data_IF_481006493954
#
_entry.id   IF_481006493954
#
_cell.length_a   1.000
_cell.length_b   1.000
_cell.length_c   1.000
_cell.angle_alpha   90.00
_cell.angle_beta   90.00
_cell.angle_gamma   90.00
#
_symmetry.space_group_name_H-M   'P 1'
#
loop_
_entity.id
_entity.type
_entity.pdbx_description
1 polymer ?
#
# COMPACT_ATOMS: atom_id res chain seq x y z
N UNK A 1 12.58 -52.67 -44.77
CA UNK A 1 11.87 -52.38 -43.29
C UNK A 1 11.81 -50.69 -42.76
N UNK A 2 11.07 -50.24 -43.11
CA UNK A 2 11.28 -49.19 -42.82
C UNK A 2 11.18 -48.58 -41.41
N UNK A 3 12.29 -48.01 -40.52
CA UNK A 3 12.34 -47.15 -39.18
C UNK A 3 11.73 -46.38 -39.17
N UNK A 4 10.67 -45.85 -38.49
CA UNK A 4 9.94 -44.33 -38.30
C UNK A 4 10.63 -43.58 -37.47
N UNK A 5 11.29 -42.65 -37.06
CA UNK A 5 11.63 -42.20 -36.11
C UNK A 5 10.31 -41.16 -35.73
N UNK A 6 9.84 -41.19 -34.21
CA UNK A 6 8.88 -40.41 -33.29
C UNK A 6 10.28 -39.13 -33.18
N UNK A 7 9.66 -37.83 -33.08
CA UNK A 7 10.34 -36.71 -32.78
C UNK A 7 9.05 -36.38 -31.76
N UNK A 8 9.07 -36.18 -30.24
CA UNK A 8 8.70 -35.76 -29.30
C UNK A 8 8.97 -34.27 -29.19
N UNK A 9 8.31 -33.57 -29.79
CA UNK A 9 7.90 -31.90 -29.48
C UNK A 9 7.06 -31.85 -28.41
N UNK A 10 8.23 -31.65 -26.76
CA UNK A 10 8.06 -30.83 -25.51
C UNK A 10 7.59 -29.34 -25.42
N UNK A 11 6.37 -29.22 -26.50
CA UNK A 11 6.02 -27.30 -26.08
C UNK A 11 6.07 -27.00 -24.43
N UNK A 12 7.37 -26.42 -23.92
CA UNK A 12 7.71 -25.59 -22.68
C UNK A 12 7.04 -24.65 -22.87
N UNK A 13 5.41 -23.98 -22.62
CA UNK A 13 4.46 -23.14 -22.39
C UNK A 13 5.16 -22.08 -21.21
N UNK A 14 6.08 -21.33 -21.28
CA UNK A 14 6.54 -20.61 -19.94
C UNK A 14 5.30 -19.45 -20.09
N UNK A 15 4.56 -19.41 -18.98
CA UNK A 15 3.37 -18.40 -18.75
C UNK A 15 4.10 -17.22 -17.87
N UNK A 16 4.97 -16.10 -18.40
CA UNK A 16 5.23 -15.29 -17.49
C UNK A 16 3.79 -14.75 -16.93
N UNK A 17 3.66 -14.74 -15.77
CA UNK A 17 2.59 -13.78 -15.08
C UNK A 17 3.58 -12.81 -14.78
N UNK A 18 3.18 -11.90 -15.81
CA UNK A 18 3.73 -10.29 -14.80
C UNK A 18 2.75 -9.71 -14.23
N UNK A 19 2.75 -9.93 -12.89
CA UNK A 19 1.85 -9.61 -11.81
C UNK A 19 2.35 -7.84 -11.67
N UNK A 20 1.30 -7.13 -12.60
CA UNK A 20 1.33 -5.90 -13.13
C UNK A 20 0.89 -5.03 -11.54
N UNK A 21 2.06 -4.47 -11.12
CA UNK A 21 2.12 -3.96 -9.75
C UNK A 21 1.93 -2.35 -10.44
N UNK A 22 0.69 -1.95 -10.08
CA UNK A 22 0.37 -0.70 -10.18
C UNK A 22 1.05 0.40 -9.51
N UNK A 23 1.90 1.10 -9.98
CA UNK A 23 2.41 2.54 -9.72
C UNK A 23 1.72 3.11 -7.96
N UNK A 24 1.90 3.50 -7.13
CA UNK A 24 0.81 3.96 -5.98
C UNK A 24 0.70 4.94 -5.99
N UNK A 25 -0.36 5.93 -6.38
CA UNK A 25 -0.85 7.75 -6.26
C UNK A 25 0.49 8.43 -5.96
N UNK A 26 0.66 9.22 -6.61
CA UNK A 26 1.66 10.71 -5.76
C UNK A 26 1.51 10.83 -4.45
N UNK A 27 0.74 10.98 -4.14
CA UNK A 27 0.22 11.52 -2.59
C UNK A 27 0.59 10.13 -1.32
N UNK A 28 -0.07 9.16 -2.16
CA UNK A 28 0.54 7.53 -1.08
C UNK A 28 1.91 7.82 -1.32
N UNK A 29 2.82 7.92 -1.80
CA UNK A 29 4.32 8.14 -2.42
C UNK A 29 4.55 9.35 -1.47
N UNK A 30 4.33 10.11 -1.24
CA UNK A 30 4.46 11.09 -0.64
C UNK A 30 4.30 10.73 1.07
N UNK A 31 2.90 10.63 1.38
CA UNK A 31 2.59 9.90 2.17
C UNK A 31 3.66 8.77 3.53
N UNK A 32 3.88 7.74 2.41
CA UNK A 32 4.52 6.71 2.96
C UNK A 32 5.82 6.89 3.17
N UNK A 33 6.68 7.91 1.98
CA UNK A 33 8.15 8.69 2.31
C UNK A 33 8.06 9.45 3.60
N UNK A 34 7.38 10.01 4.06
CA UNK A 34 7.55 11.39 5.35
C UNK A 34 7.16 10.06 6.01
N UNK A 35 6.30 8.84 6.33
CA UNK A 35 6.02 8.23 7.97
C UNK A 35 7.15 7.23 7.67
N UNK A 36 7.85 6.83 6.70
CA UNK A 36 8.83 5.87 6.51
C UNK A 36 10.35 6.82 7.17
N UNK A 37 10.59 8.34 6.45
CA UNK A 37 11.56 9.40 7.08
C UNK A 37 11.52 9.35 8.54
N UNK A 38 9.94 9.54 9.15
CA UNK A 38 9.94 9.89 10.64
C UNK A 38 9.82 8.65 11.34
N UNK A 39 9.52 7.09 10.87
CA UNK A 39 10.08 6.15 11.90
C UNK A 39 8.74 6.03 12.44
N UNK A 40 7.51 6.74 11.93
CA UNK A 40 5.89 6.47 12.94
C UNK A 40 5.49 4.80 12.47
N UNK A 41 5.64 4.07 11.82
CA UNK A 41 5.41 2.93 11.49
C UNK A 41 6.28 1.54 12.67
N UNK A 42 5.08 1.04 13.20
CA UNK A 42 6.03 -0.12 14.09
C UNK A 42 6.86 -1.04 13.28
N UNK A 43 5.86 -1.70 12.21
CA UNK A 43 6.09 -2.79 11.13
C UNK A 43 5.65 -1.76 9.33
N UNK A 44 6.83 -1.66 8.94
CA UNK A 44 6.41 -0.75 7.73
C UNK A 44 6.01 -1.58 6.24
N UNK A 45 6.68 -2.89 6.76
CA UNK A 45 6.27 -4.11 5.84
C UNK A 45 5.15 -4.99 5.88
N UNK A 46 4.35 -4.40 7.25
CA UNK A 46 2.79 -5.10 7.53
C UNK A 46 1.62 -4.11 7.42
N UNK A 47 2.31 -2.53 6.22
CA UNK A 47 1.05 -1.89 6.58
C UNK A 47 0.76 -1.76 4.80
N UNK A 48 -0.05 -0.90 5.04
CA UNK A 48 -0.89 -0.90 3.57
C UNK A 48 -1.52 0.33 3.53
N UNK A 49 -1.95 1.06 2.47
CA UNK A 49 -2.73 2.61 2.37
C UNK A 49 -3.80 2.61 1.32
N UNK A 50 -4.60 3.05 1.74
CA UNK A 50 -5.85 3.16 1.12
C UNK A 50 -5.97 4.83 1.30
N UNK A 51 -6.17 5.61 -0.26
CA UNK A 51 -6.42 6.17 -1.13
C UNK A 51 -7.47 6.85 -0.98
N UNK A 52 -8.17 8.09 -0.48
CA UNK A 52 -9.08 8.46 -0.41
C UNK A 52 -8.92 9.85 -0.97
N UNK A 53 -9.08 9.88 -2.44
CA UNK A 53 -8.94 11.05 -2.90
C UNK A 53 -10.04 12.23 -2.60
N UNK A 54 -9.91 13.68 -2.63
CA UNK A 54 -11.14 14.62 -2.36
C UNK A 54 -12.06 14.50 -1.09
N UNK A 55 -11.28 13.62 -0.05
CA UNK A 55 -12.02 13.81 1.63
C UNK A 55 -12.46 15.01 1.67
N UNK A 56 -12.47 15.93 1.66
CA UNK A 56 -12.91 17.10 1.96
C UNK A 56 -12.34 18.39 0.73
N UNK A 57 -13.30 18.81 0.25
CA UNK A 57 -12.75 20.18 -1.14
C UNK A 57 -11.02 20.59 -0.99
N UNK A 58 -10.19 19.96 -1.85
CA UNK A 58 -8.61 20.59 -1.69
C UNK A 58 -7.72 19.19 -0.53
N UNK A 59 -8.69 18.35 0.21
CA UNK A 59 -7.52 17.70 1.21
C UNK A 59 -8.15 16.37 0.53
N UNK A 60 -6.84 15.63 0.24
CA UNK A 60 -6.92 14.15 -0.17
C UNK A 60 -6.43 13.46 1.77
N UNK A 61 -7.12 12.25 1.62
CA UNK A 61 -6.83 11.41 2.75
C UNK A 61 -5.90 9.85 2.54
N UNK A 62 -5.40 9.35 3.21
CA UNK A 62 -4.45 8.23 3.26
C UNK A 62 -4.73 7.49 4.48
N UNK A 63 -5.95 6.50 4.07
CA UNK A 63 -5.94 5.69 5.80
C UNK A 63 -4.60 4.44 5.72
N UNK A 64 -3.99 4.33 7.29
CA UNK A 64 -2.97 3.46 6.53
C UNK A 64 -3.51 2.32 7.42
N UNK A 65 -3.15 1.23 7.00
CA UNK A 65 -4.53 0.10 7.80
C UNK A 65 -2.93 -0.91 7.72
N UNK A 66 -3.45 -1.91 8.72
CA UNK A 66 -2.63 -3.51 8.57
C UNK A 66 -3.03 -4.20 7.59
N UNK A 67 -1.40 -4.49 6.75
CA UNK A 67 -1.47 -5.92 5.77
C UNK A 67 -1.78 -7.04 6.60
N UNK A 68 -1.86 -8.03 6.39
CA UNK A 68 -2.48 -9.16 6.87
C UNK A 68 -1.86 -10.24 5.97
N UNK A 69 -1.14 -11.46 5.65
CA UNK A 69 -1.09 -12.40 5.35
C UNK A 69 0.33 -12.51 5.09
N UNK A 70 0.92 -13.72 4.29
CA UNK A 70 2.53 -13.99 3.77
C UNK A 70 2.85 -14.17 5.56
N UNK A 71 4.35 -13.56 5.42
CA UNK A 71 4.54 -13.05 6.95
C UNK A 71 4.06 -12.16 7.48
N UNK A 72 3.20 -11.44 7.64
CA UNK A 72 2.34 -10.70 7.97
C UNK A 72 1.06 -11.14 9.28
N UNK A 73 1.33 -10.79 10.64
CA UNK A 73 0.38 -11.33 11.16
C UNK A 73 -0.99 -11.51 11.04
N UNK A 74 -2.03 -11.89 11.79
CA UNK A 74 -3.19 -11.25 11.65
C UNK A 74 -4.41 -12.38 11.00
N UNK A 75 -5.25 -11.58 10.79
CA UNK A 75 -6.99 -12.25 9.81
C UNK A 75 -6.59 -12.04 8.56
N UNK A 76 -6.36 -12.52 7.34
CA UNK A 76 -6.35 -12.27 6.14
C UNK A 76 -8.07 -11.76 5.00
N UNK A 77 -8.91 -11.81 6.41
CA UNK A 77 -9.93 -11.57 5.68
C UNK A 77 -10.26 -10.12 6.69
N UNK A 78 -9.53 -9.55 7.42
CA UNK A 78 -9.69 -7.69 7.98
C UNK A 78 -8.71 -7.05 7.29
N UNK A 79 -9.03 -6.17 7.62
CA UNK A 79 -8.18 -4.72 6.77
C UNK A 79 -8.06 -3.22 8.56
N UNK A 80 -7.62 -4.06 9.48
CA UNK A 80 -8.02 -2.65 10.69
C UNK A 80 -7.38 -1.25 9.75
N UNK A 81 -7.44 -0.48 9.92
CA UNK A 81 -6.90 0.97 10.61
C UNK A 81 -6.04 0.93 11.10
N UNK A 82 -4.66 1.49 11.35
CA UNK A 82 -3.92 1.63 12.14
C UNK A 82 -4.50 3.34 12.60
N UNK A 83 -4.39 4.34 11.24
CA UNK A 83 -4.33 5.88 11.09
C UNK A 83 -4.59 6.59 10.37
N UNK A 84 -4.88 7.81 10.31
CA UNK A 84 -5.03 8.02 8.66
C UNK A 84 -4.33 9.76 8.93
N UNK A 85 -3.56 10.19 7.34
CA UNK A 85 -2.83 11.14 6.91
C UNK A 85 -3.70 12.27 5.94
N UNK A 86 -4.66 13.37 6.50
CA UNK A 86 -4.86 14.20 5.80
C UNK A 86 -4.05 14.93 4.85
N UNK A 87 -4.02 15.26 3.45
CA UNK A 87 -3.29 15.89 3.20
C UNK A 87 -3.38 17.19 2.07
N UNK A 88 -3.68 18.13 2.24
CA UNK A 88 -3.50 19.45 1.85
C UNK A 88 -2.98 19.08 0.05
N UNK A 89 -4.04 19.29 -0.73
CA UNK A 89 -3.06 19.35 -2.50
C UNK A 89 -2.77 19.85 -2.55
N UNK A 90 -2.37 21.42 -2.31
CA UNK A 90 -2.36 22.23 -2.36
C UNK A 90 -0.32 22.98 -2.10
N UNK A 91 -0.75 22.75 -0.80
CA UNK A 91 0.75 22.94 0.48
C UNK A 91 1.32 21.62 0.28
N UNK A 92 0.87 20.68 0.27
CA UNK A 92 1.14 18.97 1.03
C UNK A 92 0.89 18.88 2.28
N UNK A 93 0.73 19.77 3.15
CA UNK A 93 0.81 20.10 4.48
C UNK A 93 0.13 18.84 4.44
N UNK A 94 0.69 17.95 5.89
CA UNK A 94 -0.20 16.66 6.50
C UNK A 94 -0.53 17.07 7.83
N UNK A 95 -1.64 16.24 8.23
CA UNK A 95 -1.91 16.41 9.54
C UNK A 95 -2.63 14.58 9.52
N UNK A 96 -2.28 14.35 10.74
CA UNK A 96 -2.73 12.73 11.84
C UNK A 96 -3.08 12.85 12.61
N UNK A 97 -3.83 11.82 12.65
CA UNK A 97 -4.14 11.18 14.15
C UNK A 97 -3.93 10.00 14.58
N UNK A 98 -2.45 9.60 14.47
CA UNK A 98 -1.65 8.39 14.54
C UNK A 98 -1.26 8.81 15.99
N UNK A 99 -1.67 9.49 16.99
CA UNK A 99 -1.58 10.13 18.40
C UNK A 99 -3.14 9.29 19.13
N UNK A 100 -3.96 9.62 18.32
CA UNK A 100 -5.33 9.54 18.71
C UNK A 100 -6.24 8.95 17.28
N UNK A 101 -5.80 7.48 17.16
CA UNK A 101 -7.08 7.32 16.12
C UNK A 101 -8.09 6.82 16.42
N UNK A 102 -8.64 6.61 17.65
CA UNK A 102 -9.57 6.12 18.08
C UNK A 102 -10.91 7.34 18.02
N UNK A 103 -10.44 8.70 18.75
CA UNK A 103 -11.11 10.21 18.66
C UNK A 103 -10.94 10.51 17.35
N UNK A 104 -10.14 9.95 16.35
CA UNK A 104 -9.99 10.53 15.10
C UNK A 104 -9.01 12.24 15.00
N UNK A 105 -9.02 12.34 16.11
CA UNK A 105 -7.80 14.06 16.31
C UNK A 105 -6.62 13.84 15.34
N UNK A 106 -6.66 14.84 14.38
CA UNK A 106 -5.72 14.79 13.57
C UNK A 106 -4.40 16.27 14.35
N UNK A 107 -3.32 15.49 14.01
CA UNK A 107 -2.51 16.45 14.54
C UNK A 107 -1.34 16.81 13.17
N UNK A 108 -0.82 18.17 13.00
CA UNK A 108 0.39 18.42 12.45
C UNK A 108 1.42 16.84 12.18
N UNK A 109 1.51 16.41 11.25
CA UNK A 109 3.21 15.77 10.99
C UNK A 109 3.87 16.57 10.48
N UNK A 110 4.30 17.52 11.80
CA UNK A 110 5.63 18.95 12.00
C UNK A 110 6.70 17.75 10.80
N UNK A 111 7.32 19.01 10.31
CA UNK A 111 8.68 18.94 9.17
C UNK A 111 9.96 17.87 9.95
#
# INVERSE_FOLDING_TARGET
MKKSIFILLLGYMVLTADAFSTELPAIVQLVKKTLEEKKLLVSPECTDYLYLPDNEPGVDMVNVVEKHGGNCPGDPETQPRLFSVSVDKKTHKMESDINDPEDGIFFPLSK
#
